data_IF_538754183674
#
_entry.id   IF_538754183674
#
_cell.length_a   1.000
_cell.length_b   1.000
_cell.length_c   1.000
_cell.angle_alpha   90.00
_cell.angle_beta   90.00
_cell.angle_gamma   90.00
#
_symmetry.space_group_name_H-M   'P 1'
#
loop_
_entity.id
_entity.type
_entity.pdbx_description
1 polymer ?
#
# COMPACT_ATOMS: atom_id res chain seq x y z
N UNK A 1 33.77 15.64 -17.05
CA UNK A 1 32.39 15.49 -17.95
C UNK A 1 31.44 15.23 -17.59
N UNK A 2 30.58 16.66 -17.41
CA UNK A 2 29.43 16.31 -16.29
C UNK A 2 28.26 16.07 -17.23
N UNK A 3 27.21 15.18 -16.92
CA UNK A 3 26.39 14.46 -17.61
C UNK A 3 24.99 14.73 -17.28
N UNK A 4 24.84 15.50 -18.33
CA UNK A 4 23.35 16.00 -18.00
C UNK A 4 22.26 14.48 -18.26
N UNK A 5 21.72 15.02 -16.95
CA UNK A 5 20.58 14.20 -16.77
C UNK A 5 19.29 14.43 -17.04
N UNK A 6 19.50 14.57 -18.73
CA UNK A 6 18.14 14.85 -19.22
C UNK A 6 16.81 14.78 -18.51
N UNK A 7 15.59 15.63 -17.86
CA UNK A 7 14.21 14.72 -17.83
C UNK A 7 14.00 13.80 -18.96
N UNK A 8 13.18 12.67 -18.81
CA UNK A 8 12.52 12.49 -19.34
C UNK A 8 11.54 13.27 -20.51
N UNK A 9 10.96 12.75 -22.01
CA UNK A 9 10.59 13.95 -22.96
C UNK A 9 8.84 14.46 -22.45
N UNK A 10 8.22 13.66 -21.50
CA UNK A 10 6.89 13.56 -20.97
C UNK A 10 6.96 14.34 -19.99
N UNK A 11 7.97 14.86 -19.66
CA UNK A 11 7.95 15.68 -18.25
C UNK A 11 8.65 17.01 -17.97
N UNK A 12 8.92 17.35 -19.34
CA UNK A 12 9.18 18.66 -19.56
C UNK A 12 8.00 19.48 -19.56
N UNK A 13 8.24 20.39 -18.25
CA UNK A 13 7.37 21.48 -18.14
C UNK A 13 7.04 22.06 -19.80
N UNK A 14 5.93 22.66 -20.36
CA UNK A 14 5.50 23.43 -21.32
C UNK A 14 6.48 24.88 -21.17
N UNK A 15 7.57 25.22 -22.12
CA UNK A 15 8.61 25.72 -22.53
C UNK A 15 8.06 26.78 -21.96
N UNK A 16 8.23 27.86 -20.69
CA UNK A 16 7.73 29.26 -20.76
C UNK A 16 7.94 30.26 -21.92
N UNK A 17 9.15 29.70 -22.39
CA UNK A 17 9.12 30.94 -23.56
C UNK A 17 8.50 30.42 -24.66
N UNK A 18 7.78 29.72 -24.64
CA UNK A 18 6.26 29.54 -25.72
C UNK A 18 5.33 30.03 -25.09
N UNK A 19 5.17 30.49 -23.85
CA UNK A 19 4.21 31.27 -23.22
C UNK A 19 4.55 32.77 -23.32
N UNK A 20 4.34 33.57 -24.01
CA UNK A 20 4.63 35.01 -23.72
C UNK A 20 3.03 36.00 -22.96
N UNK A 21 4.06 35.68 -21.24
CA UNK A 21 2.99 36.47 -20.35
C UNK A 21 3.30 35.90 -18.96
N UNK A 22 4.15 36.96 -18.52
CA UNK A 22 4.17 36.98 -16.95
C UNK A 22 4.77 36.24 -16.04
N UNK A 23 5.93 35.76 -15.56
CA UNK A 23 6.65 36.72 -14.32
C UNK A 23 6.43 36.07 -12.74
N UNK A 24 7.42 35.32 -12.57
CA UNK A 24 8.47 35.92 -11.31
C UNK A 24 7.53 35.37 -9.93
N UNK A 25 7.81 34.79 -8.98
CA UNK A 25 8.36 34.84 -7.61
C UNK A 25 9.26 33.36 -7.38
N UNK A 26 10.65 33.55 -6.67
CA UNK A 26 11.16 33.59 -6.10
C UNK A 26 11.17 33.47 -4.71
N UNK A 27 11.20 31.86 -4.08
CA UNK A 27 11.02 32.08 -2.69
C UNK A 27 11.97 31.17 -2.41
N UNK A 28 12.85 31.42 -1.44
CA UNK A 28 13.85 30.48 -0.31
C UNK A 28 13.29 30.23 0.49
N UNK A 29 13.02 28.55 1.13
CA UNK A 29 12.58 28.37 2.31
C UNK A 29 13.19 27.03 2.70
N UNK A 30 14.79 27.35 3.73
CA UNK A 30 15.47 25.88 4.40
C UNK A 30 14.34 25.68 5.13
N UNK A 31 14.26 24.68 5.44
CA UNK A 31 13.57 23.57 6.77
C UNK A 31 14.24 22.54 6.96
N UNK A 32 14.97 22.49 8.44
CA UNK A 32 15.40 21.55 8.94
C UNK A 32 14.62 20.34 9.32
N UNK A 33 14.80 19.20 9.05
CA UNK A 33 13.69 18.37 9.68
C UNK A 33 14.76 17.13 10.50
N UNK A 34 14.70 17.00 11.70
CA UNK A 34 15.67 16.19 12.43
C UNK A 34 15.04 14.97 12.66
N UNK A 35 15.51 13.97 12.37
CA UNK A 35 15.72 12.42 12.32
C UNK A 35 16.13 12.13 14.00
N UNK A 36 14.61 11.86 14.94
CA UNK A 36 14.96 11.01 16.08
C UNK A 36 14.85 10.14 15.82
N UNK A 37 16.10 9.04 15.75
CA UNK A 37 16.37 7.50 15.81
C UNK A 37 16.59 7.37 17.39
N UNK A 38 16.35 5.75 17.31
CA UNK A 38 16.78 5.02 18.53
C UNK A 38 15.54 4.82 20.08
N UNK A 39 15.87 3.86 20.71
CA UNK A 39 16.67 2.58 20.23
C UNK A 39 15.66 1.55 21.11
N UNK A 40 16.12 0.43 19.78
CA UNK A 40 15.84 -1.34 20.51
C UNK A 40 16.36 -1.53 22.16
N UNK A 41 15.74 -2.21 23.21
CA UNK A 41 16.35 -2.53 24.14
C UNK A 41 15.38 -4.40 24.16
N UNK A 42 16.88 -5.00 23.64
CA UNK A 42 16.18 -6.04 23.83
C UNK A 42 17.17 -6.49 26.10
N UNK A 43 16.40 -7.14 26.48
CA UNK A 43 17.09 -7.69 28.10
C UNK A 43 16.04 -8.98 28.11
N UNK A 44 16.89 -10.17 27.65
CA UNK A 44 16.56 -11.19 28.35
C UNK A 44 17.34 -11.38 29.92
N UNK A 45 17.10 -12.38 30.85
CA UNK A 45 17.42 -12.58 32.13
C UNK A 45 16.66 -13.42 33.09
N UNK A 46 17.02 -13.95 33.55
CA UNK A 46 16.58 -15.36 34.16
C UNK A 46 15.72 -14.84 35.88
N UNK A 47 15.15 -15.55 36.38
CA UNK A 47 14.29 -15.84 37.80
C UNK A 47 15.41 -16.17 38.75
N UNK A 48 14.95 -16.27 40.46
CA UNK A 48 14.03 -16.78 40.95
C UNK A 48 13.55 -16.08 42.00
N UNK A 49 11.98 -16.64 42.70
CA UNK A 49 11.88 -16.73 44.06
C UNK A 49 10.84 -16.79 44.45
N UNK A 50 10.58 -18.35 44.46
CA UNK A 50 9.64 -18.76 45.59
C UNK A 50 7.76 -18.34 46.00
N UNK A 51 6.95 -19.64 45.62
CA UNK A 51 5.95 -19.52 46.72
C UNK A 51 5.29 -20.64 45.99
N UNK A 52 5.69 -21.71 46.92
CA UNK A 52 4.19 -22.72 47.13
C UNK A 52 3.07 -22.60 48.17
N UNK A 53 1.77 -23.17 47.66
CA UNK A 53 1.40 -24.25 48.47
C UNK A 53 0.59 -25.13 47.55
N UNK A 54 1.19 -26.36 47.18
CA UNK A 54 0.18 -27.47 47.55
C UNK A 54 -1.36 -27.68 47.19
N UNK A 55 -1.25 -28.78 46.10
CA UNK A 55 -2.35 -29.86 46.06
C UNK A 55 -3.66 -29.49 45.51
N UNK A 56 -4.26 -29.77 44.38
CA UNK A 56 -4.80 -31.10 44.18
C UNK A 56 -5.09 -31.62 43.15
N UNK A 57 -4.90 -33.02 43.04
CA UNK A 57 -5.32 -33.87 42.07
C UNK A 57 -6.32 -33.46 40.79
N UNK A 58 -6.74 -33.81 39.80
CA UNK A 58 -7.30 -34.20 39.13
C UNK A 58 -8.61 -33.00 38.38
N UNK A 59 -8.67 -32.02 37.22
CA UNK A 59 -9.49 -32.83 36.16
C UNK A 59 -9.07 -32.42 34.81
N UNK A 60 -9.20 -33.08 33.95
CA UNK A 60 -8.64 -33.14 32.65
C UNK A 60 -10.05 -32.11 32.22
N UNK A 61 -10.01 -30.88 32.24
CA UNK A 61 -10.72 -29.41 31.40
C UNK A 61 -10.49 -29.45 30.15
N UNK A 62 -12.03 -29.82 29.60
CA UNK A 62 -12.25 -30.15 28.10
C UNK A 62 -12.20 -28.49 27.26
N UNK A 63 -10.88 -28.15 26.71
CA UNK A 63 -11.03 -26.66 25.95
C UNK A 63 -11.76 -27.07 24.89
N UNK A 64 -13.01 -26.78 25.32
CA UNK A 64 -14.02 -26.94 24.04
C UNK A 64 -14.48 -25.65 24.18
N UNK A 65 -14.46 -24.59 24.63
CA UNK A 65 -14.34 -23.00 24.10
C UNK A 65 -13.44 -22.42 23.05
N UNK A 66 -12.44 -22.73 22.32
CA UNK A 66 -11.34 -21.84 21.68
C UNK A 66 -12.03 -22.66 20.38
N UNK A 67 -12.30 -23.44 20.40
CA UNK A 67 -12.51 -24.19 18.89
C UNK A 67 -13.82 -23.75 18.13
N UNK A 68 -14.73 -22.95 18.75
CA UNK A 68 -16.09 -22.50 18.40
C UNK A 68 -15.41 -20.96 17.67
N UNK A 69 -14.40 -20.38 19.20
CA UNK A 69 -13.89 -18.81 18.51
C UNK A 69 -13.45 -18.86 17.31
N UNK A 70 -12.36 -19.80 17.02
CA UNK A 70 -11.48 -19.73 16.08
C UNK A 70 -12.05 -20.05 14.54
N UNK A 71 -13.60 -20.95 14.96
CA UNK A 71 -13.96 -21.57 13.74
C UNK A 71 -14.79 -20.32 13.18
N UNK A 72 -15.55 -19.21 14.30
CA UNK A 72 -16.17 -18.23 13.56
C UNK A 72 -15.42 -17.38 12.85
N UNK A 73 -14.24 -16.87 13.72
CA UNK A 73 -13.26 -16.23 13.24
C UNK A 73 -13.11 -16.38 11.64
N UNK A 74 -12.54 -17.56 11.52
CA UNK A 74 -11.93 -18.29 10.26
C UNK A 74 -13.03 -18.00 8.88
N UNK A 75 -14.22 -18.11 9.40
CA UNK A 75 -15.50 -18.20 8.68
C UNK A 75 -15.95 -16.53 8.59
N UNK A 76 -15.87 -15.76 9.41
CA UNK A 76 -16.01 -14.63 9.12
C UNK A 76 -15.14 -13.48 8.29
N UNK A 77 -13.69 -14.32 8.50
CA UNK A 77 -12.51 -13.82 7.88
C UNK A 77 -12.78 -13.83 6.20
N UNK A 78 -13.00 -15.06 5.88
CA UNK A 78 -13.53 -15.63 4.80
C UNK A 78 -14.62 -15.15 4.00
N UNK A 79 -15.58 -14.57 4.64
CA UNK A 79 -16.94 -13.77 4.59
C UNK A 79 -16.50 -12.68 4.19
N UNK A 80 -15.87 -11.95 5.10
CA UNK A 80 -15.33 -10.33 5.11
C UNK A 80 -14.04 -10.12 3.41
N UNK A 81 -13.55 -11.48 3.30
CA UNK A 81 -12.24 -11.77 2.06
C UNK A 81 -13.35 -11.13 0.71
N UNK A 82 -14.26 -11.94 0.32
CA UNK A 82 -14.78 -12.32 -0.43
C UNK A 82 -16.07 -11.11 -0.40
N UNK A 83 -16.38 -10.67 0.78
CA UNK A 83 -16.96 -9.73 0.45
C UNK A 83 -16.33 -8.43 -0.07
N UNK A 84 -14.89 -8.12 0.02
CA UNK A 84 -13.90 -6.72 -0.12
C UNK A 84 -13.55 -7.18 -1.58
N UNK A 85 -13.85 -8.52 -2.26
CA UNK A 85 -12.93 -8.85 -3.81
C UNK A 85 -13.18 -7.77 -4.95
N UNK A 86 -14.29 -6.99 -4.80
CA UNK A 86 -14.35 -6.37 -6.11
C UNK A 86 -13.94 -4.77 -5.56
N UNK A 87 -13.21 -4.66 -4.43
CA UNK A 87 -12.62 -3.26 -3.73
C UNK A 87 -11.01 -3.71 -4.17
N UNK A 88 -11.25 -4.82 -3.33
CA UNK A 88 -9.47 -5.10 -3.65
C UNK A 88 -8.83 -5.17 -5.50
N UNK A 89 -10.04 -5.73 -6.03
CA UNK A 89 -9.61 -5.79 -7.67
C UNK A 89 -9.93 -4.86 -8.59
N UNK A 90 -10.05 -3.53 -8.36
CA UNK A 90 -10.43 -2.11 -8.49
C UNK A 90 -9.13 -1.78 -8.53
N UNK A 91 -8.48 -2.03 -7.24
CA UNK A 91 -6.99 -1.43 -6.54
C UNK A 91 -6.21 -2.64 -7.18
N UNK A 92 -6.03 -3.45 -7.64
CA UNK A 92 -5.25 -4.73 -8.39
C UNK A 92 -5.58 -3.64 -9.96
N UNK A 93 -6.68 -3.35 -10.31
CA UNK A 93 -6.51 -3.10 -11.62
C UNK A 93 -5.68 -2.14 -11.92
N UNK A 94 -5.86 -0.89 -10.79
CA UNK A 94 -5.08 0.54 -11.07
C UNK A 94 -3.32 0.32 -10.89
N UNK A 95 -3.08 -0.79 -10.01
CA UNK A 95 -1.73 -1.23 -9.55
C UNK A 95 -1.25 -1.53 -11.27
N UNK A 96 -1.92 -2.53 -11.19
CA UNK A 96 -1.21 -3.04 -12.59
C UNK A 96 -1.06 -2.38 -14.05
N UNK A 97 -2.27 -0.99 -14.26
CA UNK A 97 -2.25 -0.29 -15.05
C UNK A 97 -1.28 0.73 -14.80
N UNK A 98 -0.89 1.45 -13.48
CA UNK A 98 0.19 2.51 -13.50
C UNK A 98 1.65 1.45 -13.21
N UNK A 99 1.96 0.27 -13.22
CA UNK A 99 2.95 -0.21 -13.61
C UNK A 99 3.47 -0.62 -14.78
N UNK A 100 2.21 -0.82 -15.92
CA UNK A 100 2.20 -0.47 -17.43
C UNK A 100 2.74 0.72 -17.70
N UNK A 101 1.92 2.10 -17.20
CA UNK A 101 1.97 3.10 -18.08
C UNK A 101 3.70 3.85 -17.34
N UNK A 102 3.96 2.98 -16.07
CA UNK A 102 5.40 3.49 -16.00
C UNK A 102 6.48 3.02 -16.84
N UNK A 103 6.27 1.56 -17.21
CA UNK A 103 7.33 0.62 -17.99
C UNK A 103 7.23 1.56 -19.36
N UNK A 104 5.93 2.23 -19.67
CA UNK A 104 6.04 2.41 -21.26
C UNK A 104 6.56 3.95 -21.02
N UNK A 105 6.69 4.74 -19.91
CA UNK A 105 6.93 6.29 -19.65
C UNK A 105 5.22 7.00 -20.32
N UNK A 106 4.14 6.70 -20.39
CA UNK A 106 3.39 7.26 -20.69
C UNK A 106 2.44 8.18 -19.28
N UNK A 107 3.42 9.10 -19.17
CA UNK A 107 3.00 10.35 -17.91
C UNK A 107 1.39 10.94 -18.48
N UNK A 108 1.32 10.52 -19.84
CA UNK A 108 -0.73 11.33 -19.60
C UNK A 108 -1.65 9.94 -19.22
N UNK A 109 -0.98 9.08 -19.66
CA UNK A 109 -1.97 7.87 -19.09
C UNK A 109 -1.69 7.37 -17.55
N UNK A 110 -0.40 7.71 -17.40
CA UNK A 110 -0.43 7.56 -15.77
C UNK A 110 -0.76 8.65 -14.15
N UNK A 111 -1.31 9.58 -15.53
CA UNK A 111 -1.89 10.36 -14.07
C UNK A 111 -2.86 10.29 -13.82
N UNK A 112 -4.01 9.68 -14.63
CA UNK A 112 -5.86 9.50 -14.07
C UNK A 112 -5.45 8.28 -13.31
N UNK A 113 -4.58 7.78 -13.44
CA UNK A 113 -4.38 5.97 -12.82
C UNK A 113 -4.20 6.43 -11.47
N UNK A 114 -3.14 7.24 -11.25
CA UNK A 114 -2.53 7.66 -9.92
C UNK A 114 -3.29 8.16 -9.41
N UNK A 115 -4.62 9.22 -9.95
CA UNK A 115 -5.87 9.87 -9.16
C UNK A 115 -6.68 8.36 -8.41
N UNK A 116 -7.26 7.12 -9.65
CA UNK A 116 -7.99 6.45 -9.77
C UNK A 116 -7.14 5.13 -8.32
N UNK A 117 -5.79 5.44 -8.51
CA UNK A 117 -5.07 4.25 -7.54
C UNK A 117 -5.44 4.79 -5.96
N UNK A 118 -5.45 6.05 -5.59
CA UNK A 118 -5.44 7.42 -4.38
C UNK A 118 -6.48 6.70 -3.57
N UNK A 119 -7.97 6.68 -4.52
CA UNK A 119 -9.46 6.81 -4.69
C UNK A 119 -9.80 5.60 -3.80
N UNK A 120 -9.84 4.45 -4.56
CA UNK A 120 -10.06 3.15 -4.65
C UNK A 120 -9.33 2.72 -3.40
N UNK A 121 -7.81 2.93 -3.67
CA UNK A 121 -6.79 2.94 -1.90
C UNK A 121 -7.86 3.53 -1.06
N UNK A 122 -7.62 4.57 -1.09
CA UNK A 122 -8.58 5.42 0.44
C UNK A 122 -9.96 4.93 0.56
N UNK A 123 -10.85 4.31 -0.42
CA UNK A 123 -12.21 3.53 -0.18
C UNK A 123 -11.83 2.07 0.66
N UNK A 124 -10.57 1.46 0.44
CA UNK A 124 -9.87 0.03 1.09
C UNK A 124 -9.92 0.49 2.79
N UNK A 125 -9.29 1.74 2.35
CA UNK A 125 -8.88 1.55 3.82
C UNK A 125 -9.63 2.36 5.22
N UNK A 126 -11.49 2.57 3.96
CA UNK A 126 -12.37 3.21 4.93
C UNK A 126 -13.70 2.00 4.74
N UNK A 127 -13.06 0.74 4.34
CA UNK A 127 -13.87 -0.57 4.17
C UNK A 127 -14.25 -0.86 5.40
N UNK A 128 -15.41 -1.85 5.82
CA UNK A 128 -15.65 -2.72 6.88
C UNK A 128 -13.88 -3.12 6.92
N UNK A 129 -13.45 -3.52 7.92
CA UNK A 129 -11.93 -3.63 8.44
C UNK A 129 -12.36 -5.29 8.46
N UNK A 130 -11.04 -6.12 8.49
CA UNK A 130 -10.75 -7.57 9.05
C UNK A 130 -11.36 -7.85 10.39
N UNK A 131 -11.86 -9.18 10.47
CA UNK A 131 -12.59 -9.27 11.68
C UNK A 131 -11.32 -9.62 12.67
N UNK A 132 -10.51 -10.14 12.12
CA UNK A 132 -8.97 -10.58 13.24
C UNK A 132 -7.66 -9.88 12.69
N UNK A 133 -6.81 -9.19 14.23
CA UNK A 133 -5.97 -8.57 14.31
C UNK A 133 -4.74 -8.32 12.95
N UNK A 134 -4.50 -9.61 12.75
CA UNK A 134 -3.21 -10.48 12.01
C UNK A 134 -3.85 -9.75 10.92
N UNK A 135 -5.43 -10.18 10.04
CA UNK A 135 -5.73 -9.31 8.75
C UNK A 135 -5.69 -7.98 8.54
N UNK A 136 -6.26 -7.37 9.94
CA UNK A 136 -6.32 -6.02 9.73
C UNK A 136 -4.76 -5.49 9.60
N UNK A 137 -3.91 -5.84 10.23
CA UNK A 137 -2.73 -5.51 10.21
C UNK A 137 -1.98 -5.22 8.84
N UNK A 138 -2.29 -6.69 7.65
CA UNK A 138 -1.71 -7.11 6.51
C UNK A 138 -2.68 -5.66 5.64
N UNK A 139 -3.81 -5.95 6.26
CA UNK A 139 -4.73 -5.22 5.02
C UNK A 139 -4.49 -3.70 4.77
N UNK A 140 -4.35 -3.20 5.98
CA UNK A 140 -3.47 -1.56 6.65
C UNK A 140 -2.45 -1.50 5.84
N UNK A 141 -1.63 -2.02 5.89
CA UNK A 141 0.04 -2.32 5.55
C UNK A 141 -0.26 -1.91 4.38
N UNK A 142 -0.64 -2.79 3.42
CA UNK A 142 -1.02 -2.70 2.17
C UNK A 142 -1.59 -1.92 1.55
N UNK A 143 -2.76 -1.56 1.75
CA UNK A 143 -3.76 -0.41 1.57
C UNK A 143 -2.63 1.09 1.99
N UNK A 144 -1.73 1.58 3.28
CA UNK A 144 -0.65 2.24 3.27
C UNK A 144 0.05 2.41 2.08
N UNK A 145 0.36 1.16 1.83
CA UNK A 145 1.60 1.51 0.82
C UNK A 145 1.23 1.40 -0.07
N UNK A 146 -0.29 1.48 -1.07
CA UNK A 146 -0.73 1.57 -2.13
C UNK A 146 -1.10 3.25 -2.29
N UNK A 147 -1.50 3.66 -1.02
CA UNK A 147 -1.61 4.89 -0.67
C UNK A 147 -0.62 6.30 -0.80
N UNK A 148 0.70 5.18 -0.47
CA UNK A 148 2.06 6.00 -0.91
C UNK A 148 2.63 5.93 -2.02
N UNK A 149 2.32 4.60 -3.05
CA UNK A 149 2.67 5.16 -4.05
C UNK A 149 1.59 5.96 -4.82
N UNK A 150 0.21 6.27 -5.08
CA UNK A 150 -0.82 7.27 -5.15
C UNK A 150 -0.05 8.30 -5.27
N UNK A 151 0.38 8.96 -3.75
CA UNK A 151 0.73 10.08 -3.47
C UNK A 151 1.99 10.50 -3.69
N UNK A 152 3.38 9.71 -4.19
CA UNK A 152 4.53 9.46 -5.11
C UNK A 152 4.42 9.92 -6.29
N UNK A 153 3.37 9.41 -7.50
CA UNK A 153 2.65 9.55 -8.30
C UNK A 153 2.41 10.97 -9.03
N UNK A 154 1.44 11.44 -7.59
CA UNK A 154 0.93 12.57 -7.99
C UNK A 154 1.97 13.76 -7.65
N UNK A 155 3.35 13.36 -7.07
CA UNK A 155 4.61 14.44 -7.23
C UNK A 155 5.50 14.43 -8.39
N UNK A 156 5.35 13.33 -9.23
CA UNK A 156 5.68 13.45 -10.86
C UNK A 156 4.96 14.50 -11.29
N UNK A 157 3.60 14.76 -11.27
CA UNK A 157 2.93 15.82 -11.94
C UNK A 157 2.71 17.15 -11.40
N UNK A 158 2.88 17.23 -9.78
CA UNK A 158 2.32 18.32 -9.51
C UNK A 158 3.77 19.43 -9.18
N UNK A 159 4.77 19.15 -10.24
CA UNK A 159 5.97 20.25 -10.52
C UNK A 159 6.67 20.06 -9.10
N UNK A 160 7.00 18.71 -8.20
CA UNK A 160 8.25 18.96 -7.51
C UNK A 160 9.33 19.28 -7.50
N UNK A 161 10.46 19.21 -6.63
CA UNK A 161 11.84 19.14 -6.92
C UNK A 161 12.24 17.90 -7.18
N UNK A 162 11.47 16.86 -6.34
CA UNK A 162 12.28 15.53 -6.47
C UNK A 162 12.56 14.60 -7.88
N UNK A 163 13.80 14.55 -8.22
CA UNK A 163 14.26 13.64 -9.19
C UNK A 163 13.26 12.38 -9.55
N UNK A 164 12.55 12.74 -10.92
CA UNK A 164 12.05 11.47 -11.49
C UNK A 164 12.37 10.40 -11.32
N UNK A 165 13.19 9.79 -11.21
CA UNK A 165 13.57 8.60 -11.37
C UNK A 165 13.82 7.90 -9.78
N UNK A 166 14.08 9.09 -9.04
CA UNK A 166 13.63 8.88 -7.41
C UNK A 166 12.56 8.97 -7.27
N UNK A 167 11.59 9.53 -7.87
CA UNK A 167 9.78 9.12 -7.60
C UNK A 167 9.45 7.53 -8.47
N UNK A 168 9.95 7.59 -9.65
CA UNK A 168 9.82 6.19 -9.89
C UNK A 168 10.28 5.20 -9.29
N UNK A 169 11.24 4.94 -8.67
CA UNK A 169 11.62 4.24 -8.00
C UNK A 169 10.83 4.20 -6.30
N UNK A 170 10.47 5.16 -5.78
CA UNK A 170 9.49 5.39 -4.81
C UNK A 170 8.35 4.39 -5.16
N UNK A 171 7.93 4.75 -6.07
CA UNK A 171 6.30 4.52 -6.58
C UNK A 171 6.61 2.90 -6.86
N UNK A 172 7.49 2.38 -7.16
CA UNK A 172 7.47 0.49 -7.84
C UNK A 172 7.63 0.10 -6.27
N UNK A 173 8.43 0.54 -5.51
CA UNK A 173 9.04 0.13 -4.11
C UNK A 173 7.46 0.13 -3.70
N UNK A 174 7.09 1.19 -3.52
CA UNK A 174 5.65 1.21 -2.68
C UNK A 174 4.37 0.33 -3.19
N UNK A 175 4.56 0.06 -4.39
CA UNK A 175 3.54 -0.77 -5.39
C UNK A 175 3.88 -2.07 -4.98
N UNK A 176 4.96 -2.81 -4.76
CA UNK A 176 5.57 -3.99 -4.18
C UNK A 176 5.69 -4.11 -3.15
N UNK A 177 5.48 -3.63 -1.99
CA UNK A 177 5.50 -3.48 -0.81
C UNK A 177 3.47 -3.76 -0.34
N UNK A 178 2.96 -2.98 -1.16
CA UNK A 178 1.05 -3.42 -1.12
C UNK A 178 1.26 -4.20 -1.71
N UNK A 179 1.49 -5.33 -2.80
CA UNK A 179 1.76 -6.58 -2.92
C UNK A 179 1.95 -7.63 -2.27
N UNK A 180 2.90 -7.34 -1.44
CA UNK A 180 4.05 -8.15 -0.39
C UNK A 180 2.39 -8.60 0.66
N UNK A 181 1.61 -7.20 1.34
CA UNK A 181 1.65 -7.05 2.41
C UNK A 181 -0.14 -8.01 1.95
N UNK A 182 -0.83 -7.23 0.57
CA UNK A 182 -1.95 -7.57 0.57
C UNK A 182 -2.01 -9.51 -0.18
N UNK A 183 -0.88 -9.78 -0.63
CA UNK A 183 -0.62 -11.20 -0.85
C UNK A 183 -0.08 -12.11 0.44
N UNK A 184 0.41 -11.54 1.31
CA UNK A 184 0.92 -12.26 2.85
C UNK A 184 -0.77 -12.38 3.43
N UNK A 185 -1.79 -11.32 2.99
CA UNK A 185 -2.89 -11.44 3.45
C UNK A 185 -3.74 -12.65 3.22
N UNK A 186 -3.70 -12.54 1.76
CA UNK A 186 -4.66 -13.67 1.03
C UNK A 186 -4.14 -15.22 1.16
N UNK A 187 -2.62 -15.07 1.48
CA UNK A 187 -2.25 -16.65 2.28
C UNK A 187 -2.56 -16.83 3.41
N UNK A 188 -2.24 -15.57 4.25
CA UNK A 188 -3.04 -16.06 5.81
C UNK A 188 -4.58 -16.76 5.31
N UNK A 189 -5.00 -16.29 4.71
CA UNK A 189 -6.75 -16.98 4.32
C UNK A 189 -6.75 -18.16 4.08
N UNK A 190 -5.85 -18.64 2.89
CA UNK A 190 -6.00 -19.66 2.11
C UNK A 190 -6.34 -18.89 0.50
N UNK A 191 -6.44 -17.86 0.38
CA UNK A 191 -7.21 -17.60 -0.88
C UNK A 191 -6.49 -17.05 -1.80
N UNK A 192 -6.66 -16.83 -3.02
CA UNK A 192 -5.84 -15.92 -4.14
C UNK A 192 -5.59 -14.54 -3.77
N UNK A 193 -5.04 -13.68 -4.07
CA UNK A 193 -4.59 -12.23 -3.91
C UNK A 193 -5.90 -11.86 -5.49
N UNK A 194 -6.57 -10.86 -4.69
CA UNK A 194 -7.19 -9.97 -6.08
C UNK A 194 -6.25 -9.76 -7.24
N UNK A 195 -6.61 -10.08 -8.79
CA UNK A 195 -5.95 -9.57 -9.61
C UNK A 195 -6.50 -8.89 -10.51
N UNK A 196 -5.78 -7.82 -11.27
CA UNK A 196 -6.92 -7.03 -12.41
C UNK A 196 -7.96 -7.69 -12.95
N UNK A 197 -8.61 -6.69 -12.59
CA UNK A 197 -10.07 -7.48 -13.58
C UNK A 197 -9.44 -7.33 -14.65
N UNK A 198 -9.98 -8.29 -16.30
CA UNK A 198 -9.91 -8.07 -17.46
C UNK A 198 -10.41 -6.81 -18.35
N UNK A 199 -9.98 -6.17 -18.70
CA UNK A 199 -10.94 -4.86 -19.59
C UNK A 199 -12.14 -5.69 -19.93
N UNK A 200 -13.83 -4.95 -19.55
CA UNK A 200 -14.61 -5.47 -20.34
C UNK A 200 -14.66 -5.76 -21.33
N UNK A 201 -15.03 -6.91 -22.00
CA UNK A 201 -14.78 -7.04 -23.78
C UNK A 201 -16.42 -5.99 -24.14
N UNK A 202 -16.24 -4.75 -24.22
CA UNK A 202 -16.64 -3.80 -25.00
C UNK A 202 -17.30 -4.53 -26.40
N UNK A 203 -18.79 -5.16 -25.92
CA UNK A 203 -19.60 -6.28 -27.04
C UNK A 203 -19.69 -5.24 -28.62
N UNK A 204 -18.95 -5.50 -29.61
CA UNK A 204 -18.77 -4.94 -30.87
C UNK A 204 -20.22 -6.13 -31.30
N UNK A 205 -21.05 -5.47 -31.10
CA UNK A 205 -22.55 -6.50 -31.65
C UNK A 205 -22.40 -5.24 -32.85
N UNK A 206 -22.20 -6.00 -33.59
CA UNK A 206 -22.05 -5.76 -35.11
C UNK A 206 -23.65 -5.51 -35.65
#
# INVERSE_FOLDING_TARGET
>A
MAGRSGRPGWLREPDPLQNPLGSRLAILGAIVLVIGGGAATLAGGADPASGLPTSTAGDSVSTAGDSVSTANDSAELASWYHGSEGLRARVATDVAAARAYLAAQDGASLQPVCVSLGTDTQAALTAPVPPTVAAQARFDAGGRDYAAAAASCKQLFDGTRIQVGVLQQRIAASLADGDREWGALAALIGQPMATASPPAASGRSG
#
